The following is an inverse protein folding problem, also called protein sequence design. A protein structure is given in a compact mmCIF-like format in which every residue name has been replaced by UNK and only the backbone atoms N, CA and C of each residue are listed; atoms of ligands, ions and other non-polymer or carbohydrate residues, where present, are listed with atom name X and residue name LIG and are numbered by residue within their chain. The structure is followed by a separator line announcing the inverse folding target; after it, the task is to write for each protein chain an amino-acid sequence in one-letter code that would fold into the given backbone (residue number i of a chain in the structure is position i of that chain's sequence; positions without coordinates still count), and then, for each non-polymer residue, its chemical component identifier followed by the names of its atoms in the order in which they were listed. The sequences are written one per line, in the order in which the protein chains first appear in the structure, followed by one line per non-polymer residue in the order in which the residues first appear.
data_IF_697401373361
#
_entry.id   IF_697401373361
#
_cell.length_a   1.000
_cell.length_b   1.000
_cell.length_c   1.000
_cell.angle_alpha   90.00
_cell.angle_beta   90.00
_cell.angle_gamma   90.00
#
_symmetry.space_group_name_H-M   'P 1'
#
loop_
_entity.id
_entity.type
_entity.pdbx_description
1 polymer ?
#
# COMPACT_ATOMS: atom_id res chain seq x y z
N UNK A 1 2.75 22.93 7.90
CA UNK A 1 2.99 23.37 6.76
C UNK A 1 4.31 22.99 6.85
N UNK A 2 5.63 23.56 7.26
CA UNK A 2 7.10 23.91 6.86
C UNK A 2 7.73 22.86 5.63
N UNK A 3 7.51 21.35 5.88
CA UNK A 3 8.19 20.31 4.99
C UNK A 3 8.29 20.44 3.65
N UNK A 4 7.06 20.88 3.73
CA UNK A 4 6.48 20.47 2.01
C UNK A 4 6.91 21.90 1.24
N UNK A 5 7.33 23.00 1.69
CA UNK A 5 8.33 23.41 0.89
C UNK A 5 9.70 22.97 0.54
N UNK A 6 10.17 22.07 1.19
CA UNK A 6 11.75 21.28 0.85
C UNK A 6 10.99 20.32 -0.24
N UNK A 7 9.87 19.48 -0.11
CA UNK A 7 9.62 18.17 -0.51
C UNK A 7 8.82 18.18 -1.92
N UNK A 8 8.15 19.49 -1.90
CA UNK A 8 7.89 19.91 -3.15
C UNK A 8 8.56 21.07 -4.05
N UNK A 9 9.58 20.32 -4.23
CA UNK A 9 10.72 21.15 -4.82
C UNK A 9 10.99 20.53 -6.05
N UNK A 10 11.51 21.14 -7.07
CA UNK A 10 12.69 20.28 -8.04
C UNK A 10 14.18 20.56 -7.90
N UNK A 11 14.37 20.20 -6.85
CA UNK A 11 15.63 20.39 -5.66
C UNK A 11 15.22 19.74 -4.21
N UNK A 12 14.16 19.07 -3.98
CA UNK A 12 13.79 18.70 -2.35
C UNK A 12 14.46 17.67 -1.96
N UNK A 13 15.04 16.57 -2.92
CA UNK A 13 15.97 15.73 -2.22
C UNK A 13 17.49 16.46 -1.80
N UNK A 14 17.88 17.14 -2.24
CA UNK A 14 19.46 18.21 -2.00
C UNK A 14 19.06 19.12 -0.92
N UNK A 15 17.54 19.59 -1.02
CA UNK A 15 17.13 20.55 0.57
C UNK A 15 17.41 19.66 1.71
N UNK A 16 16.68 18.50 1.28
CA UNK A 16 16.80 17.09 2.52
C UNK A 16 18.20 16.86 3.10
N UNK A 17 19.14 16.84 2.22
CA UNK A 17 20.55 16.19 2.43
C UNK A 17 21.02 17.29 3.28
N UNK A 18 20.57 18.83 2.79
CA UNK A 18 21.39 19.67 2.91
C UNK A 18 21.12 20.53 4.68
N UNK A 19 19.92 20.12 5.22
CA UNK A 19 19.77 20.54 6.50
C UNK A 19 19.87 19.55 7.47
N UNK A 20 20.08 17.92 6.83
CA UNK A 20 21.10 16.95 7.69
C UNK A 20 22.09 17.40 7.43
N UNK A 21 22.85 18.17 6.64
CA UNK A 21 24.40 18.19 7.02
C UNK A 21 24.85 19.06 7.86
N UNK A 22 23.77 20.21 8.24
CA UNK A 22 23.82 21.23 10.03
C UNK A 22 23.96 20.50 10.98
N UNK A 23 23.07 19.35 10.84
CA UNK A 23 22.71 18.44 12.28
C UNK A 23 24.25 17.67 12.44
N UNK A 24 24.60 17.08 11.37
CA UNK A 24 25.75 15.96 10.67
C UNK A 24 26.69 16.41 11.51
N UNK A 25 27.50 18.16 11.35
CA UNK A 25 28.01 19.03 11.56
C UNK A 25 28.55 19.11 12.76
N UNK A 26 27.00 19.47 13.36
CA UNK A 26 26.91 19.92 14.76
C UNK A 26 27.01 18.58 15.53
N UNK A 27 26.90 17.53 15.32
CA UNK A 27 26.47 16.65 16.28
C UNK A 27 25.59 16.57 17.11
N UNK A 28 23.99 17.25 16.46
CA UNK A 28 22.54 17.54 16.66
C UNK A 28 22.05 16.47 16.33
N UNK A 29 21.93 15.22 16.60
CA UNK A 29 20.78 14.24 15.63
C UNK A 29 21.01 13.17 16.91
N UNK A 30 19.53 12.28 16.88
CA UNK A 30 19.18 10.93 17.62
C UNK A 30 19.27 11.02 19.13
N UNK A 31 19.14 12.84 19.30
CA UNK A 31 19.13 12.83 20.99
C UNK A 31 17.93 13.68 21.66
N UNK A 32 17.27 13.42 22.87
CA UNK A 32 16.17 14.31 22.62
C UNK A 32 16.61 15.77 22.66
N UNK A 33 15.33 16.95 21.86
CA UNK A 33 15.34 18.04 21.29
C UNK A 33 16.44 18.34 20.59
N UNK A 34 17.73 17.14 19.94
CA UNK A 34 18.04 17.56 19.30
C UNK A 34 17.84 16.66 17.58
N UNK A 35 17.17 17.16 17.01
CA UNK A 35 16.24 16.14 16.11
C UNK A 35 15.74 17.08 14.32
N UNK A 36 17.10 16.40 13.52
CA UNK A 36 16.14 17.13 11.67
C UNK A 36 14.99 16.19 11.51
N UNK A 37 13.72 16.94 11.95
CA UNK A 37 12.75 16.09 11.81
C UNK A 37 11.48 16.22 10.77
N UNK A 38 11.71 15.45 9.54
CA UNK A 38 10.47 15.66 8.37
C UNK A 38 9.39 15.05 8.66
N UNK A 39 8.54 16.05 8.80
CA UNK A 39 7.06 16.10 8.65
C UNK A 39 6.28 15.57 7.98
N UNK A 40 5.53 14.12 7.76
CA UNK A 40 4.73 13.74 7.24
C UNK A 40 3.44 14.18 7.34
N UNK A 41 3.10 15.08 5.98
CA UNK A 41 1.02 15.22 5.88
C UNK A 41 0.10 14.19 5.68
N UNK A 42 0.26 13.25 5.05
CA UNK A 42 -0.80 11.59 4.93
C UNK A 42 -0.61 11.33 6.38
N UNK A 43 -1.80 10.95 6.93
CA UNK A 43 -1.85 9.68 8.55
C UNK A 43 -1.10 8.70 8.31
N UNK A 44 -1.13 8.05 7.14
CA UNK A 44 0.24 6.63 6.83
C UNK A 44 0.70 6.88 5.61
N UNK A 45 1.38 8.11 4.98
CA UNK A 45 2.33 8.01 3.96
C UNK A 45 3.68 7.57 4.77
N UNK A 46 3.56 7.61 6.07
CA UNK A 46 5.07 6.63 6.70
C UNK A 46 4.51 5.25 6.52
N UNK A 47 3.35 4.79 7.72
CA UNK A 47 2.88 3.44 7.50
C UNK A 47 2.46 2.40 6.57
N UNK A 48 2.12 3.12 5.48
CA UNK A 48 1.28 2.75 4.11
C UNK A 48 2.41 2.42 3.11
N UNK A 49 2.28 4.34 2.77
CA UNK A 49 3.05 4.12 1.17
C UNK A 49 4.37 3.77 1.52
N UNK A 50 5.32 4.20 2.66
CA UNK A 50 6.87 3.90 2.32
C UNK A 50 7.12 3.02 3.27
N UNK A 51 6.34 2.02 4.20
CA UNK A 51 7.14 1.18 5.08
C UNK A 51 6.21 -0.08 4.10
N UNK A 52 5.55 -0.35 3.66
CA UNK A 52 4.64 -1.50 2.30
C UNK A 52 5.70 -1.07 1.43
N UNK A 53 5.82 -0.13 0.97
CA UNK A 53 6.48 0.30 -0.76
C UNK A 53 5.66 0.29 -1.43
N UNK A 54 4.64 1.32 -1.16
CA UNK A 54 4.11 1.23 -2.54
C UNK A 54 3.88 2.18 -3.97
N UNK A 55 5.15 2.11 -4.11
CA UNK A 55 6.10 2.88 -5.21
C UNK A 55 6.27 2.25 -6.02
N UNK A 56 6.27 2.75 -7.24
CA UNK A 56 6.74 1.88 -8.68
C UNK A 56 8.63 1.11 -8.21
N UNK A 57 8.69 1.34 -7.81
CA UNK A 57 10.39 0.97 -7.39
C UNK A 57 10.83 0.01 -6.07
N UNK A 58 9.61 0.24 -5.20
CA UNK A 58 10.06 -0.45 -4.24
C UNK A 58 9.11 -1.88 -3.36
N UNK A 59 9.75 -2.37 -2.50
CA UNK A 59 9.12 -3.45 -2.19
C UNK A 59 9.69 -3.09 -0.44
N UNK A 60 8.55 -3.93 0.27
CA UNK A 60 8.22 -3.31 1.70
C UNK A 60 9.76 -3.13 2.75
N UNK A 61 9.88 -2.85 3.53
CA UNK A 61 10.89 -2.23 3.97
C UNK A 61 12.26 -1.53 3.96
N UNK A 62 12.16 -0.61 3.12
CA UNK A 62 13.41 -0.05 1.98
C UNK A 62 13.74 -0.90 1.09
N UNK A 63 13.40 -1.78 0.62
CA UNK A 63 13.79 -2.62 -0.17
C UNK A 63 13.04 -2.02 -1.92
N UNK A 64 13.72 -2.36 -2.94
CA UNK A 64 13.71 -2.18 -4.21
C UNK A 64 13.50 -3.06 -5.41
N UNK A 65 12.85 -3.05 -6.32
CA UNK A 65 12.53 -3.95 -7.22
C UNK A 65 13.84 -4.41 -8.40
N UNK A 66 14.69 -3.24 -8.30
CA UNK A 66 16.08 -3.26 -8.62
C UNK A 66 16.88 -4.46 -8.13
N UNK A 67 16.91 -4.74 -6.89
CA UNK A 67 18.05 -5.08 -6.16
C UNK A 67 17.64 -7.07 -6.42
N UNK A 68 18.34 -7.82 -7.22
CA UNK A 68 17.59 -9.04 -7.28
C UNK A 68 17.75 -9.99 -5.97
N UNK A 69 18.73 -9.31 -4.99
CA UNK A 69 18.35 -10.08 -3.32
C UNK A 69 17.05 -9.99 -2.87
N UNK A 70 16.50 -8.91 -2.85
CA UNK A 70 15.13 -8.14 -2.59
C UNK A 70 14.15 -8.91 -3.23
N UNK A 71 14.28 -8.77 -4.97
CA UNK A 71 13.02 -9.75 -5.18
C UNK A 71 13.28 -10.98 -4.62
N UNK A 72 14.33 -11.81 -4.19
CA UNK A 72 14.49 -12.97 -3.61
C UNK A 72 13.60 -12.95 -2.23
N UNK A 73 14.30 -12.34 -1.69
CA UNK A 73 13.64 -12.38 -0.66
C UNK A 73 11.87 -11.93 -0.38
N UNK A 74 11.27 -10.81 -1.21
CA UNK A 74 9.95 -10.94 -1.46
C UNK A 74 9.25 -12.28 -2.04
N UNK A 75 9.93 -12.37 -2.71
CA UNK A 75 8.79 -14.03 -3.42
C UNK A 75 9.45 -15.24 -2.74
N UNK A 76 10.34 -15.37 -1.47
CA UNK A 76 10.42 -16.21 -0.57
C UNK A 76 9.21 -15.50 0.31
N UNK A 77 9.05 -15.06 1.01
CA UNK A 77 7.86 -14.46 1.75
C UNK A 77 6.52 -14.86 1.43
N UNK A 78 6.71 -14.05 -0.02
CA UNK A 78 5.46 -14.40 -0.82
C UNK A 78 5.41 -15.49 -1.46
N UNK A 79 5.99 -16.48 -1.33
CA UNK A 79 6.09 -18.25 -2.15
C UNK A 79 5.85 -18.20 -3.43
N UNK A 80 6.22 -16.74 -3.99
CA UNK A 80 5.94 -16.77 -5.87
C UNK A 80 7.23 -17.82 -6.08
N UNK A 81 6.84 -17.53 -7.45
CA UNK A 81 8.30 -18.53 -8.25
C UNK A 81 8.99 -17.48 -8.69
N UNK A 82 10.68 -17.48 -8.50
CA UNK A 82 11.84 -17.20 -8.95
C UNK A 82 11.73 -16.25 -10.05
N UNK A 83 11.69 -15.26 -10.24
CA UNK A 83 11.58 -14.01 -11.27
C UNK A 83 10.17 -13.29 -11.49
N UNK A 84 9.18 -13.39 -10.60
CA UNK A 84 7.79 -13.22 -10.81
C UNK A 84 7.89 -11.70 -10.60
N UNK A 85 8.92 -11.47 -9.88
CA UNK A 85 8.57 -9.85 -9.22
C UNK A 85 9.57 -9.34 -10.40
N UNK A 86 8.49 -7.95 -11.42
CA UNK A 86 9.48 -7.13 -12.31
C UNK A 86 10.28 -6.35 -11.99
N UNK A 87 11.48 -6.55 -12.39
CA UNK A 87 13.18 -5.99 -11.93
C UNK A 87 13.28 -4.35 -12.30
N UNK A 88 12.57 -3.97 -13.18
CA UNK A 88 11.92 -2.33 -14.01
C UNK A 88 11.21 -1.77 -12.90
N UNK A 89 12.21 -0.88 -12.60
CA UNK A 89 10.95 0.49 -11.90
C UNK A 89 9.69 0.90 -12.73
N UNK A 90 8.76 0.97 -12.52
CA UNK A 90 7.05 1.34 -13.41
C UNK A 90 6.98 2.70 -13.24
N UNK A 91 5.72 3.01 -13.13
CA UNK A 91 5.47 4.68 -13.84
C UNK A 91 5.53 5.32 -12.23
N UNK A 92 5.41 5.94 -12.48
CA UNK A 92 5.83 7.09 -10.93
C UNK A 92 4.16 7.94 -11.22
N UNK A 93 3.98 8.34 -10.49
CA UNK A 93 2.58 9.47 -10.33
C UNK A 93 2.27 10.38 -11.34
N UNK A 94 3.71 11.29 -11.35
CA UNK A 94 3.60 12.05 -12.81
C UNK A 94 3.81 11.09 -14.18
N UNK A 95 4.30 10.50 -14.33
CA UNK A 95 4.54 9.37 -15.21
C UNK A 95 3.44 8.58 -15.72
N UNK A 96 2.65 8.30 -14.80
CA UNK A 96 1.08 7.80 -14.82
C UNK A 96 0.39 8.49 -15.82
N UNK A 97 0.31 10.13 -15.34
CA UNK A 97 -1.18 10.83 -15.97
C UNK A 97 -0.28 11.29 -17.41
N UNK A 98 1.17 11.15 -17.96
CA UNK A 98 1.43 11.26 -18.79
C UNK A 98 1.55 10.06 -19.96
N UNK A 99 1.79 9.17 -19.30
CA UNK A 99 1.29 7.55 -19.60
C UNK A 99 0.09 7.04 -20.40
N UNK A 100 -1.19 7.85 -19.10
CA UNK A 100 -2.10 7.70 -19.39
C UNK A 100 -2.82 8.34 -21.12
N UNK A 101 -2.11 9.92 -21.28
CA UNK A 101 -2.62 10.60 -22.09
C UNK A 101 -2.07 10.30 -23.27
N UNK A 102 -0.79 9.64 -23.13
CA UNK A 102 -0.41 8.83 -24.95
C UNK A 102 -0.95 7.31 -24.49
N UNK A 103 -2.07 7.02 -24.19
CA UNK A 103 -2.72 5.02 -24.45
C UNK A 103 -1.35 4.08 -24.51
N UNK A 104 -1.03 4.29 -23.17
CA UNK A 104 0.06 3.48 -22.76
C UNK A 104 0.11 2.79 -21.08
N UNK A 105 -1.12 3.34 -20.77
CA UNK A 105 -1.53 3.20 -19.79
C UNK A 105 -3.28 2.50 -19.47
N UNK A 106 -4.09 1.64 -19.87
CA UNK A 106 -5.12 1.45 -20.38
C UNK A 106 -5.86 1.01 -19.52
N UNK A 107 -5.69 0.25 -18.47
CA UNK A 107 -6.87 -0.15 -17.45
C UNK A 107 -5.92 0.21 -16.09
N UNK A 108 -6.37 1.77 -15.49
CA UNK A 108 -6.16 2.11 -13.94
C UNK A 108 -7.46 2.25 -13.26
N UNK A 109 -6.60 2.02 -12.37
CA UNK A 109 -7.22 1.88 -10.78
C UNK A 109 -6.84 2.59 -9.65
N UNK A 110 -7.85 3.88 -9.15
CA UNK A 110 -7.32 4.87 -8.14
C UNK A 110 -8.16 4.45 -7.15
N UNK A 111 -7.15 4.46 -5.60
CA UNK A 111 -8.09 4.23 -4.66
C UNK A 111 -7.39 5.24 -3.50
N UNK A 112 -8.38 5.36 -2.58
CA UNK A 112 -8.32 6.42 -1.30
C UNK A 112 -7.41 7.97 -2.08
N UNK A 113 -7.95 8.29 -3.54
CA UNK A 113 -6.99 9.89 -3.43
C UNK A 113 -8.32 10.56 -4.54
N UNK A 114 -8.13 11.71 -4.77
CA UNK A 114 -8.79 12.52 -5.57
C UNK A 114 -7.31 12.93 -6.83
N UNK A 115 -6.47 12.24 -7.21
CA UNK A 115 -5.38 12.83 -8.11
C UNK A 115 -6.05 13.56 -9.39
N UNK A 116 -7.06 13.96 -9.83
CA UNK A 116 -7.47 14.77 -10.92
C UNK A 116 -7.11 15.77 -9.95
N UNK A 117 -7.97 16.10 -8.95
CA UNK A 117 -8.01 17.74 -8.66
C UNK A 117 -6.27 18.26 -7.61
N UNK A 118 -5.67 16.90 -7.34
CA UNK A 118 -4.63 16.94 -6.40
C UNK A 118 -3.24 16.90 -7.48
N UNK A 119 -3.12 16.51 -8.76
CA UNK A 119 -2.17 16.43 -9.69
C UNK A 119 -1.76 17.74 -9.83
N UNK A 120 -0.08 18.11 -10.55
CA UNK A 120 -0.28 19.07 -11.07
C UNK A 120 -0.50 19.05 -12.60
N UNK A 121 -0.96 20.29 -13.49
CA UNK A 121 -0.80 20.22 -14.51
C UNK A 121 -1.99 19.29 -15.50
N UNK A 122 -3.10 19.59 -14.40
CA UNK A 122 -4.09 18.86 -14.42
C UNK A 122 -5.07 19.01 -16.56
N UNK A 123 -4.77 20.37 -16.65
CA UNK A 123 -5.21 20.29 -18.27
C UNK A 123 -4.73 19.91 -19.34
N UNK A 124 -3.56 19.30 -19.12
CA UNK A 124 -2.08 19.18 -20.12
C UNK A 124 -2.11 17.50 -19.86
N UNK A 125 -2.12 17.07 -18.51
CA UNK A 125 -1.86 15.63 -18.45
C UNK A 125 -2.55 14.65 -18.40
N UNK A 126 -3.27 15.31 -17.01
CA UNK A 126 -4.45 14.49 -15.86
C UNK A 126 -5.49 14.34 -17.22
N UNK A 127 -6.24 15.58 -17.18
CA UNK A 127 -7.73 14.91 -17.70
C UNK A 127 -7.68 14.34 -19.47
N UNK A 128 -6.68 14.73 -20.28
CA UNK A 128 -6.67 14.19 -21.42
C UNK A 128 -6.57 12.54 -21.59
N UNK A 129 -5.80 12.64 -20.49
CA UNK A 129 -5.24 11.06 -20.08
C UNK A 129 -6.36 10.37 -19.51
N UNK A 130 -7.22 10.74 -18.42
CA UNK A 130 -8.50 10.36 -18.04
C UNK A 130 -9.42 10.21 -18.99
N UNK A 131 -9.92 10.78 -20.16
CA UNK A 131 -10.19 10.77 -20.72
C UNK A 131 -10.22 10.46 -22.27
N UNK A 132 -9.08 9.58 -22.62
CA UNK A 132 -8.29 9.25 -23.75
C UNK A 132 -9.94 7.75 -23.79
N UNK A 133 -10.29 7.74 -24.98
CA UNK A 133 -11.37 6.66 -25.72
C UNK A 133 -10.35 5.06 -24.91
N UNK A 134 -8.84 5.02 -25.05
CA UNK A 134 -8.07 4.32 -25.08
C UNK A 134 -7.94 3.27 -24.26
N UNK A 135 -8.28 4.68 -22.49
CA UNK A 135 -8.54 3.80 -21.19
C UNK A 135 -9.72 3.87 -20.94
N UNK A 136 -9.31 2.49 -19.98
CA UNK A 136 -10.52 2.41 -18.99
C UNK A 136 -9.94 3.03 -17.26
N UNK A 137 -10.98 3.47 -16.66
CA UNK A 137 -10.95 4.34 -15.58
C UNK A 137 -11.58 3.79 -14.47
N UNK A 138 -10.56 3.00 -13.08
CA UNK A 138 -11.87 2.93 -12.26
C UNK A 138 -11.58 4.07 -10.97
N UNK A 139 -12.52 3.94 -10.04
CA UNK A 139 -12.29 5.06 -8.57
C UNK A 139 -12.87 4.66 -7.75
N UNK A 140 -12.34 4.11 -6.65
CA UNK A 140 -12.67 3.73 -5.39
C UNK A 140 -12.71 4.96 -4.50
N UNK A 141 -14.00 5.49 -4.34
CA UNK A 141 -14.22 6.63 -3.34
C UNK A 141 -15.52 6.76 -2.28
N UNK A 142 -15.47 7.31 -1.28
CA UNK A 142 -16.63 7.58 -0.64
C UNK A 142 -17.33 8.75 -1.00
N UNK A 143 -16.85 9.71 -1.89
CA UNK A 143 -17.65 10.66 -2.36
C UNK A 143 -18.02 10.80 -3.58
N UNK A 144 -18.55 11.95 -3.98
CA UNK A 144 -17.90 12.54 -5.63
C UNK A 144 -17.27 13.18 -5.61
N UNK A 145 -15.81 13.14 -6.59
CA UNK A 145 -14.90 13.88 -6.77
C UNK A 145 -14.82 14.33 -7.73
N UNK A 146 -13.99 15.25 -8.16
CA UNK A 146 -13.49 15.55 -9.81
C UNK A 146 -12.86 14.27 -10.24
N UNK A 147 -12.20 13.61 -9.32
CA UNK A 147 -11.23 12.62 -9.91
C UNK A 147 -12.32 10.94 -10.59
N UNK A 148 -13.67 11.11 -9.70
CA UNK A 148 -14.97 9.78 -9.70
C UNK A 148 -15.64 10.47 -11.27
N UNK A 149 -15.60 12.01 -11.40
CA UNK A 149 -16.17 12.41 -12.34
C UNK A 149 -15.49 12.35 -13.80
N UNK A 150 -14.54 12.15 -13.48
CA UNK A 150 -13.44 12.15 -14.74
C UNK A 150 -13.26 10.28 -15.15
N UNK A 151 -14.01 9.44 -14.32
CA UNK A 151 -13.85 8.06 -14.50
C UNK A 151 -14.87 7.35 -15.26
N UNK A 152 -14.55 5.95 -15.47
CA UNK A 152 -15.69 5.16 -16.51
C UNK A 152 -16.43 4.38 -15.31
N UNK A 153 -15.77 3.86 -14.52
CA UNK A 153 -16.37 3.02 -13.55
C UNK A 153 -15.80 3.91 -11.82
N UNK A 154 -16.91 3.87 -11.11
CA UNK A 154 -16.82 4.27 -9.58
C UNK A 154 -17.43 3.63 -8.75
N UNK A 155 -16.34 2.78 -7.37
CA UNK A 155 -16.62 1.78 -6.77
C UNK A 155 -16.59 2.50 -5.22
N UNK A 156 -18.10 2.82 -4.77
CA UNK A 156 -18.34 2.84 -3.51
C UNK A 156 -17.28 2.05 -2.43
N UNK A 157 -16.74 3.22 -1.77
CA UNK A 157 -15.93 2.52 -0.48
C UNK A 157 -16.22 2.88 0.77
N UNK A 158 -15.91 1.83 1.59
CA UNK A 158 -15.72 1.99 2.65
C UNK A 158 -14.97 2.75 3.47
N UNK A 159 -15.18 3.72 4.51
CA UNK A 159 -13.88 4.98 4.73
C UNK A 159 -13.82 4.67 6.22
N UNK A 160 -12.44 5.24 6.87
CA UNK A 160 -12.13 4.90 8.45
C UNK A 160 -12.44 3.72 9.49
N UNK A 161 -13.63 4.04 10.02
CA UNK A 161 -14.27 3.19 11.21
C UNK A 161 -14.89 2.78 10.74
N UNK A 162 -15.51 2.44 9.22
CA UNK A 162 -16.23 1.62 8.64
C UNK A 162 -15.58 0.24 8.07
N UNK A 163 -14.15 0.03 8.92
CA UNK A 163 -13.19 -1.03 8.59
C UNK A 163 -12.05 -1.14 9.42
N UNK A 164 -11.85 -1.92 9.95
CA UNK A 164 -10.79 -2.54 10.87
C UNK A 164 -9.92 -1.89 9.90
N UNK A 165 -8.42 -0.68 10.72
CA UNK A 165 -7.25 -0.72 9.96
C UNK A 165 -5.99 0.30 11.02
N UNK A 166 -5.30 0.39 10.30
CA UNK A 166 -3.61 0.47 11.03
C UNK A 166 -2.91 1.78 10.34
N UNK A 167 -2.87 2.66 10.96
CA UNK A 167 -2.09 3.74 10.46
C UNK A 167 -0.59 4.10 11.16
N UNK A 168 0.43 4.18 10.28
CA UNK A 168 1.77 4.98 10.81
C UNK A 168 1.66 6.19 10.71
N UNK A 169 2.55 6.81 11.79
CA UNK A 169 2.67 8.39 11.55
C UNK A 169 3.69 9.07 11.17
N UNK A 170 4.13 10.19 11.52
CA UNK A 170 5.19 10.97 11.16
C UNK A 170 6.54 10.21 12.18
N UNK A 171 6.02 9.82 13.68
CA UNK A 171 7.29 9.47 14.05
C UNK A 171 7.42 7.86 14.57
N UNK A 172 6.58 7.47 13.85
CA UNK A 172 6.57 5.86 12.93
C UNK A 172 5.78 5.19 14.35
N UNK A 173 4.98 5.79 14.89
CA UNK A 173 3.76 5.21 15.54
C UNK A 173 2.68 4.66 14.49
N UNK A 174 2.84 2.87 15.12
CA UNK A 174 1.56 2.25 14.13
C UNK A 174 0.50 2.78 15.46
N UNK A 175 -0.77 2.44 14.64
CA UNK A 175 -1.85 2.26 15.30
C UNK A 175 -3.21 1.80 14.65
N UNK A 176 -3.81 1.05 15.72
CA UNK A 176 -5.01 0.46 15.59
C UNK A 176 -6.05 1.04 15.84
N UNK A 177 -6.94 0.17 15.07
CA UNK A 177 -8.71 0.79 15.60
C UNK A 177 -9.38 -0.27 14.47
N UNK A 178 -10.66 -1.03 15.60
CA UNK A 178 -11.28 -1.81 15.31
C UNK A 178 -12.74 -1.15 14.05
N UNK A 179 -13.25 -1.81 13.06
CA UNK A 179 -14.89 -1.65 12.73
C UNK A 179 -15.39 -1.14 13.69
N UNK A 180 -15.88 -0.01 13.93
CA UNK A 180 -17.21 0.30 14.53
C UNK A 180 -18.26 1.01 14.18
N UNK A 181 -18.64 1.11 13.07
CA UNK A 181 -19.85 0.98 12.15
C UNK A 181 -19.73 0.39 10.79
N UNK A 182 -21.29 0.29 10.19
CA UNK A 182 -21.07 -0.34 9.02
C UNK A 182 -21.47 0.86 7.94
N UNK A 183 -20.47 0.75 6.60
CA UNK A 183 -20.50 1.29 5.68
C UNK A 183 -22.29 1.23 5.02
N UNK A 184 -22.55 2.65 4.59
CA UNK A 184 -23.61 2.66 3.95
C UNK A 184 -24.08 1.81 2.44
N UNK A 185 -25.17 1.13 2.19
CA UNK A 185 -25.50 0.53 0.95
C UNK A 185 -24.87 -0.57 0.92
N UNK A 186 -23.78 -0.37 -0.09
CA UNK A 186 -22.95 -1.37 -0.73
C UNK A 186 -21.72 -0.97 -0.78
N UNK A 187 -21.27 0.04 -0.29
CA UNK A 187 -20.07 0.61 0.03
C UNK A 187 -19.04 -0.48 0.53
N UNK A 188 -17.95 -0.83 0.06
CA UNK A 188 -17.26 -2.14 0.42
C UNK A 188 -15.70 -1.39 0.80
N UNK A 189 -14.60 -1.76 1.76
CA UNK A 189 -13.49 -1.35 1.75
C UNK A 189 -12.83 -1.60 0.92
N UNK A 190 -11.57 -0.73 0.37
CA UNK A 190 -10.03 -0.96 -0.41
C UNK A 190 -9.70 -2.49 -0.68
N UNK A 191 -9.54 -2.59 0.91
CA UNK A 191 -9.02 -4.35 1.07
C UNK A 191 -10.19 -5.42 0.66
N UNK A 192 -11.36 -5.08 1.00
CA UNK A 192 -12.17 -6.14 0.36
C UNK A 192 -12.01 -6.57 -1.25
N UNK A 193 -12.16 -4.64 -1.72
CA UNK A 193 -11.96 -4.60 -3.40
C UNK A 193 -11.23 -5.73 -4.03
N UNK A 194 -10.02 -4.85 -3.60
CA UNK A 194 -8.98 -5.70 -3.63
C UNK A 194 -9.25 -7.29 -4.04
N UNK A 195 -9.04 -7.93 -2.72
CA UNK A 195 -9.04 -8.96 -2.56
C UNK A 195 -10.58 -9.85 -3.51
N UNK A 196 -11.18 -9.22 -3.53
CA UNK A 196 -12.27 -10.24 -4.60
C UNK A 196 -11.79 -9.80 -6.08
N UNK A 197 -11.32 -8.57 -5.98
CA UNK A 197 -11.12 -8.59 -7.27
C UNK A 197 -10.10 -9.53 -7.99
N UNK A 198 -9.24 -9.91 -6.85
CA UNK A 198 -8.24 -10.82 -7.38
C UNK A 198 -8.47 -12.15 -7.68
N UNK A 199 -9.85 -12.66 -7.18
CA UNK A 199 -10.12 -14.13 -7.64
C UNK A 199 -10.49 -14.17 -8.72
N UNK A 200 -10.89 -13.11 -9.80
CA UNK A 200 -11.09 -12.88 -11.26
C UNK A 200 -10.20 -13.11 -12.25
N UNK A 201 -8.74 -13.48 -11.69
CA UNK A 201 -7.22 -13.90 -12.49
C UNK A 201 -6.57 -15.36 -12.15
N UNK A 202 -7.10 -16.15 -13.19
CA UNK A 202 -6.13 -17.31 -12.44
C UNK A 202 -4.78 -17.01 -13.10
N UNK A 203 -3.78 -17.81 -12.61
CA UNK A 203 -2.57 -17.63 -13.03
C UNK A 203 -1.86 -17.45 -14.27
N UNK A 204 -2.53 -18.53 -14.67
CA UNK A 204 -2.21 -18.51 -16.48
C UNK A 204 -2.82 -17.66 -17.17
N UNK A 205 -3.65 -16.94 -17.10
CA UNK A 205 -4.14 -15.57 -17.44
C UNK A 205 -2.94 -13.96 -17.39
N UNK A 206 -1.92 -14.42 -15.84
CA UNK A 206 -1.14 -13.26 -15.70
C UNK A 206 0.68 -13.47 -15.40
N UNK A 207 0.42 -14.79 -15.47
CA UNK A 207 1.98 -15.56 -15.16
C UNK A 207 2.24 -15.88 -16.95
N UNK A 208 3.75 -15.93 -17.17
CA UNK A 208 4.42 -16.68 -18.15
C UNK A 208 4.38 -18.42 -18.21
N UNK A 209 4.07 -18.91 -18.92
CA UNK A 209 4.25 -20.39 -18.84
C UNK A 209 5.54 -21.00 -18.03
N UNK A 210 6.82 -20.40 -18.26
CA UNK A 210 7.84 -20.86 -17.58
C UNK A 210 8.43 -20.26 -16.72
N UNK A 211 7.38 -19.08 -15.83
CA UNK A 211 7.10 -18.97 -14.98
C UNK A 211 6.49 -19.96 -13.67
N UNK A 212 5.39 -20.23 -14.62
CA UNK A 212 4.19 -21.16 -13.70
C UNK A 212 4.81 -22.60 -13.59
N UNK A 213 5.68 -23.13 -14.53
CA UNK A 213 6.22 -24.30 -14.80
C UNK A 213 7.28 -24.37 -13.55
N UNK A 214 8.07 -23.27 -12.89
CA UNK A 214 8.39 -23.43 -11.58
C UNK A 214 7.93 -23.84 -10.50
N UNK A 215 6.81 -23.41 -10.64
CA UNK A 215 5.72 -23.84 -9.45
C UNK A 215 4.37 -24.51 -9.88
N UNK A 216 4.32 -25.65 -10.17
CA UNK A 216 3.33 -26.42 -11.34
C UNK A 216 2.12 -26.65 -10.33
N UNK A 217 2.37 -26.49 -8.95
CA UNK A 217 1.18 -26.55 -7.96
C UNK A 217 0.23 -25.38 -7.75
N UNK A 218 0.32 -24.25 -8.70
CA UNK A 218 0.12 -23.08 -8.69
C UNK A 218 -1.03 -23.06 -10.02
N UNK A 219 -1.52 -24.35 -10.89
CA UNK A 219 -2.13 -24.16 -12.04
C UNK A 219 -3.35 -24.70 -11.53
N UNK A 220 -4.36 -24.04 -12.35
CA UNK A 220 -5.93 -23.44 -11.94
C UNK A 220 -6.14 -22.16 -10.84
N UNK A 221 -5.54 -22.29 -9.98
CA UNK A 221 -5.57 -21.05 -8.69
C UNK A 221 -5.53 -20.04 -9.95
N UNK A 222 -6.16 -19.07 -8.64
CA UNK A 222 -6.91 -17.95 -8.80
C UNK A 222 -5.26 -17.05 -8.52
N UNK A 223 -5.44 -15.71 -8.19
CA UNK A 223 -5.01 -14.65 -7.57
C UNK A 223 -4.75 -14.69 -6.41
N UNK A 224 -6.18 -14.88 -5.95
CA UNK A 224 -6.67 -14.81 -4.62
C UNK A 224 -6.20 -16.21 -3.57
N UNK A 225 -5.95 -17.27 -4.18
CA UNK A 225 -5.52 -18.33 -3.72
C UNK A 225 -3.77 -17.98 -3.83
N UNK A 226 -3.15 -17.55 -4.59
CA UNK A 226 -1.76 -17.52 -4.37
C UNK A 226 -1.17 -16.12 -3.47
N UNK A 227 -2.26 -14.97 -3.56
CA UNK A 227 -1.88 -13.80 -2.53
C UNK A 227 -2.84 -13.80 -1.35
N UNK A 228 -3.51 -14.33 -1.15
CA UNK A 228 -4.62 -13.85 -0.05
C UNK A 228 -4.87 -15.53 1.31
N UNK A 229 -4.89 -16.53 -0.13
CA UNK A 229 -5.60 -17.70 0.79
C UNK A 229 -3.96 -18.80 0.40
N UNK A 230 -2.98 -18.54 0.95
CA UNK A 230 -2.02 -18.77 0.79
C UNK A 230 -1.26 -19.78 1.46
N UNK A 231 -1.84 -19.99 2.95
CA UNK A 231 -1.15 -20.36 4.17
C UNK A 231 -0.77 -19.72 5.46
N UNK A 232 -0.03 -18.96 5.02
CA UNK A 232 0.31 -17.58 5.42
C UNK A 232 -0.88 -16.26 5.74
N UNK A 233 -1.53 -16.11 5.12
CA UNK A 233 -2.85 -15.22 5.10
C UNK A 233 -3.46 -15.25 5.99
N UNK A 234 -4.27 -16.50 4.78
CA UNK A 234 -5.35 -16.84 5.76
C UNK A 234 -5.41 -17.70 6.69
N UNK A 235 -3.91 -17.87 7.67
CA UNK A 235 -3.99 -18.64 8.89
C UNK A 235 -4.76 -18.74 10.30
N UNK A 236 -4.99 -17.11 10.38
CA UNK A 236 -6.03 -16.81 11.67
C UNK A 236 -7.48 -17.16 10.81
N UNK A 237 -7.88 -17.69 11.87
CA UNK A 237 -9.30 -18.14 11.26
C UNK A 237 -10.13 -16.94 11.95
N UNK A 238 -11.40 -17.09 11.67
CA UNK A 238 -12.52 -15.89 11.25
C UNK A 238 -12.63 -15.52 13.11
N UNK A 239 -12.46 -16.65 14.09
CA UNK A 239 -12.35 -16.73 15.45
C UNK A 239 -11.29 -15.96 15.99
N UNK A 240 -10.30 -16.06 15.81
CA UNK A 240 -9.22 -14.98 16.49
C UNK A 240 -9.70 -13.17 16.31
N UNK A 241 -10.64 -12.82 15.84
CA UNK A 241 -11.54 -11.46 15.96
C UNK A 241 -11.60 -11.86 17.34
N UNK A 242 -12.00 -9.78 17.50
CA UNK A 242 -12.45 -9.60 18.76
C UNK A 242 -14.46 -9.76 18.14
N UNK A 243 -14.79 -10.20 19.44
CA UNK A 243 -16.34 -11.00 18.70
C UNK A 243 -17.15 -9.21 19.11
N UNK A 244 -16.55 -8.46 19.79
CA UNK A 244 -17.55 -7.18 20.16
C UNK A 244 -17.18 -6.20 19.00
N UNK A 245 -16.84 -6.60 18.10
CA UNK A 245 -16.52 -5.60 17.03
C UNK A 245 -16.86 -6.59 15.25
N UNK A 246 -17.60 -5.76 14.72
CA UNK A 246 -17.42 -6.36 13.09
C UNK A 246 -16.06 -6.63 12.57
N UNK A 247 -16.25 -6.84 11.73
CA UNK A 247 -15.02 -7.57 10.53
C UNK A 247 -15.37 -7.70 9.22
N UNK A 248 -16.09 -7.04 8.26
CA UNK A 248 -16.75 -7.38 6.79
C UNK A 248 -16.09 -8.46 6.45
N UNK A 249 -14.34 -7.93 6.06
CA UNK A 249 -13.48 -8.92 4.84
C UNK A 249 -13.32 -10.41 5.89
N UNK A 250 -13.26 -9.90 7.26
CA UNK A 250 -13.21 -11.61 7.74
C UNK A 250 -14.50 -12.74 7.73
N UNK A 251 -15.40 -11.90 7.60
CA UNK A 251 -16.95 -12.65 7.11
C UNK A 251 -16.81 -12.97 5.94
N UNK A 252 -16.53 -11.80 5.50
CA UNK A 252 -16.61 -12.13 3.64
C UNK A 252 -15.42 -13.31 3.10
N UNK A 253 -14.67 -13.53 3.74
CA UNK A 253 -13.30 -14.28 3.12
C UNK A 253 -13.47 -15.19 4.33
N UNK A 254 -13.79 -15.57 4.86
CA UNK A 254 -13.81 -16.91 5.97
C UNK A 254 -12.38 -17.16 7.06
N UNK A 255 -11.94 -16.21 6.83
CA UNK A 255 -10.43 -15.61 7.39
C UNK A 255 -9.89 -14.65 8.42
N UNK A 256 -9.45 -14.73 9.52
CA UNK A 256 -9.23 -13.03 9.85
C UNK A 256 -7.55 -12.80 8.99
N UNK A 257 -8.09 -11.27 7.64
CA UNK A 257 -7.43 -11.43 6.78
C UNK A 257 -6.51 -10.41 7.47
N UNK A 258 -7.18 -9.00 7.80
CA UNK A 258 -5.79 -8.03 8.66
C UNK A 258 -5.16 -8.37 9.40
N UNK A 259 -4.95 -9.45 10.15
CA UNK A 259 -4.14 -9.92 10.97
C UNK A 259 -2.97 -10.69 10.00
N UNK A 260 -3.65 -11.94 9.40
CA UNK A 260 -2.65 -12.34 8.38
C UNK A 260 -1.86 -11.51 7.09
N UNK A 261 -2.72 -10.56 6.63
CA UNK A 261 -1.61 -9.30 6.05
C UNK A 261 -0.81 -8.99 6.54
N UNK A 262 -1.04 -8.73 7.91
CA UNK A 262 -0.15 -7.50 8.73
C UNK A 262 1.26 -8.27 9.44
N UNK A 263 0.97 -10.14 9.84
CA UNK A 263 2.05 -10.34 10.11
C UNK A 263 3.01 -10.97 9.26
N UNK A 264 2.75 -11.49 7.79
CA UNK A 264 3.07 -11.75 6.46
C UNK A 264 4.01 -10.21 6.59
N UNK A 265 3.61 -9.33 6.40
CA UNK A 265 4.01 -8.35 5.95
C UNK A 265 5.13 -7.45 6.96
N UNK A 266 5.09 -7.67 8.34
CA UNK A 266 5.98 -7.69 9.36
C UNK A 266 7.13 -8.42 9.65
N UNK A 267 7.27 -9.93 8.61
CA UNK A 267 8.21 -10.80 8.44
C UNK A 267 9.34 -9.96 7.72
N UNK A 268 9.29 -9.00 6.60
CA UNK A 268 9.77 -8.14 6.45
C UNK A 268 10.86 -7.22 7.20
N UNK A 269 10.23 -6.42 8.35
CA UNK A 269 11.29 -5.63 8.54
C UNK A 269 11.64 -6.05 10.51
N UNK A 270 10.90 -7.25 10.64
CA UNK A 270 10.93 -8.22 12.28
C UNK A 270 12.74 -8.62 11.64
N UNK A 271 13.65 -8.18 12.60
CA UNK A 271 15.29 -8.26 12.49
C UNK A 271 15.80 -7.49 11.48
N UNK A 272 15.51 -6.91 10.90
CA UNK A 272 15.62 -5.84 10.01
C UNK A 272 15.65 -4.53 10.21
N UNK A 273 15.52 -3.95 11.22
CA UNK A 273 15.23 -2.62 11.91
C UNK A 273 14.03 -1.71 11.11
N UNK A 274 13.06 -2.72 10.95
CA UNK A 274 12.10 -2.12 10.74
C UNK A 274 10.36 -3.17 11.76
N UNK A 275 11.16 -3.64 12.79
CA UNK A 275 10.50 -4.32 13.65
C UNK A 275 9.15 -3.64 13.97
N UNK A 276 8.26 -4.01 13.84
CA UNK A 276 6.45 -4.18 14.16
C UNK A 276 6.43 -5.05 15.38
N UNK A 277 5.66 -4.83 16.27
CA UNK A 277 5.16 -5.67 17.44
C UNK A 277 4.11 -6.51 16.57
N UNK A 278 4.00 -7.57 17.55
CA UNK A 278 2.97 -8.78 17.03
C UNK A 278 1.38 -7.54 16.83
N UNK A 279 0.57 -8.06 16.06
CA UNK A 279 -0.63 -7.70 15.37
C UNK A 279 -1.62 -7.15 16.67
N UNK A 280 -1.91 -8.57 17.58
CA UNK A 280 -2.55 -7.97 18.78
C UNK A 280 -2.00 -6.82 19.91
N UNK A 281 -0.78 -6.40 19.59
CA UNK A 281 -0.27 -5.54 20.78
C UNK A 281 -1.23 -4.43 20.27
N UNK A 282 -1.28 -3.95 19.27
CA UNK A 282 -1.13 -2.47 18.25
C UNK A 282 -3.07 -2.53 19.36
N UNK A 283 -4.30 -3.82 19.08
CA UNK A 283 -5.03 -3.09 19.57
C UNK A 283 -5.42 -3.03 20.80
N UNK A 284 -4.18 -3.71 21.77
CA UNK A 284 -4.21 -3.19 22.98
C UNK A 284 -3.87 -1.36 23.56
N UNK A 285 -2.85 -1.11 22.29
CA UNK A 285 -1.91 -0.10 22.87
C UNK A 285 -2.34 1.21 22.18
N UNK A 286 -2.14 2.57 22.63
CA UNK A 286 -2.45 3.90 21.81
C UNK A 286 -1.10 3.85 20.79
N UNK A 287 -1.18 2.75 20.13
CA UNK A 287 0.26 2.69 19.05
C UNK A 287 1.80 2.69 19.77
N UNK A 288 2.47 1.71 19.26
CA UNK A 288 3.42 1.69 19.16
C UNK A 288 4.66 2.36 17.75
N UNK A 289 5.98 2.95 18.28
CA UNK A 289 6.94 3.40 17.58
C UNK A 289 7.78 2.68 17.22
N UNK A 290 8.37 2.39 15.76
CA UNK A 290 8.80 0.97 15.02
C UNK A 290 10.87 1.69 15.19
N UNK A 291 11.76 0.86 15.44
CA UNK A 291 11.45 -0.42 15.80
C UNK A 291 11.37 -0.87 17.38
N UNK A 292 10.14 -1.71 17.01
CA UNK A 292 9.98 -2.44 18.88
C UNK A 292 10.76 -3.72 18.98
N UNK A 293 11.84 -3.27 19.73
CA UNK A 293 12.37 -4.36 20.41
C UNK A 293 11.62 -5.02 21.57
N UNK A 294 11.65 -6.19 21.33
CA UNK A 294 11.27 -7.35 22.72
C UNK A 294 12.30 -6.79 24.33
#
# INVERSE_FOLDING_TARGET
SGTQCFNQHTRGVWANNMVYNIHLLTGKISTPGNSPFSLTGQPSACGTAREVGTFSHRLPADLVVTNPKHRAHAEDIWQLPAGTIPEKVGAHAVLQNRMLKDGKINAYWVMVNNNMQAAANLMNEGLPGYRNPDNFIVVSDAYPTVTTISADLILPAAMWVEKEGAYGNAERRTQFWHQLVDAPGQARSDLWQLMEFSKRFKVEEVWPADLLAKKPEYRGKTLFDVLFANGKVNRYPNTDRDKDYANQEAEAFGFYAQKGLFEEYAEFGRGHGHDLAPFDTYHEVRGLRCPVRR
#
